data_IF_440564493128
#
_entry.id   IF_440564493128
#
_cell.length_a   1.000
_cell.length_b   1.000
_cell.length_c   1.000
_cell.angle_alpha   90.00
_cell.angle_beta   90.00
_cell.angle_gamma   90.00
#
_symmetry.space_group_name_H-M   'P 1'
#
loop_
_entity.id
_entity.type
_entity.pdbx_description
1 polymer ?
#
# COMPACT_ATOMS: atom_id res chain seq x y z
N UNK A 1 -14.53 -3.08 -20.15
CA UNK A 1 -13.53 -2.12 -19.36
C UNK A 1 -14.13 -2.41 -17.77
N UNK A 2 -13.24 -3.17 -16.83
CA UNK A 2 -13.75 -3.28 -15.18
C UNK A 2 -13.73 -1.95 -14.23
N UNK A 3 -14.83 -1.76 -14.05
CA UNK A 3 -14.79 0.12 -12.91
C UNK A 3 -14.56 -1.15 -11.69
N UNK A 4 -13.10 -0.30 -10.80
CA UNK A 4 -12.85 -0.63 -9.68
C UNK A 4 -14.02 0.30 -8.76
N UNK A 5 -14.79 -0.30 -8.46
CA UNK A 5 -15.95 0.28 -7.34
C UNK A 5 -15.38 1.05 -5.59
N UNK A 6 -14.38 2.17 -5.43
CA UNK A 6 -13.91 2.29 -4.32
C UNK A 6 -14.89 2.46 -3.55
N UNK A 7 -15.27 1.60 -2.55
CA UNK A 7 -15.87 2.28 -1.46
C UNK A 7 -15.05 2.66 0.06
N UNK A 8 -15.09 3.91 0.19
CA UNK A 8 -14.30 4.19 1.61
C UNK A 8 -15.34 4.28 2.59
N UNK A 9 -15.39 3.61 3.65
CA UNK A 9 -16.18 4.57 4.41
C UNK A 9 -15.54 5.48 5.50
N UNK A 10 -15.93 6.92 5.07
CA UNK A 10 -16.29 7.86 5.43
C UNK A 10 -16.56 8.77 4.18
N UNK A 11 -17.58 9.67 4.93
CA UNK A 11 -18.72 10.27 4.04
C UNK A 11 -17.85 11.84 2.97
N UNK A 12 -16.97 11.42 2.61
CA UNK A 12 -16.31 11.89 1.45
C UNK A 12 -17.39 11.70 0.16
N UNK A 13 -17.26 12.91 -0.91
CA UNK A 13 -18.33 12.23 -2.32
C UNK A 13 -17.87 11.44 -3.18
N UNK A 14 -18.53 10.73 -3.62
CA UNK A 14 -18.79 9.08 -4.43
C UNK A 14 -17.59 9.84 -5.68
N UNK A 15 -16.57 9.56 -5.67
CA UNK A 15 -15.96 10.23 -7.09
C UNK A 15 -15.10 8.93 -7.68
N UNK A 16 -15.37 8.39 -8.76
CA UNK A 16 -14.52 7.67 -9.57
C UNK A 16 -12.78 7.73 -9.80
N UNK A 17 -12.12 7.14 -9.70
CA UNK A 17 -11.13 7.32 -9.86
C UNK A 17 -10.70 6.02 -10.97
N UNK A 18 -10.39 6.46 -12.20
CA UNK A 18 -10.06 6.03 -13.47
C UNK A 18 -8.39 5.30 -13.31
N UNK A 19 -8.44 4.08 -12.76
CA UNK A 19 -7.20 3.38 -13.15
C UNK A 19 -7.07 2.91 -14.64
N UNK A 20 -5.56 3.38 -15.14
CA UNK A 20 -5.16 3.23 -16.22
C UNK A 20 -5.29 1.63 -16.48
N UNK A 21 -6.24 0.88 -17.53
CA UNK A 21 -6.28 -0.75 -17.53
C UNK A 21 -5.04 -1.38 -17.76
N UNK A 22 -4.05 -1.60 -17.64
CA UNK A 22 -2.72 -2.64 -18.09
C UNK A 22 -2.40 -3.37 -16.74
N UNK A 23 -2.74 -3.22 -15.46
CA UNK A 23 -2.06 -3.83 -14.38
C UNK A 23 -3.33 -4.36 -13.55
N UNK A 24 -3.37 -5.51 -13.32
CA UNK A 24 -4.63 -6.43 -12.68
C UNK A 24 -3.91 -6.13 -11.33
N UNK A 25 -4.85 -5.54 -10.09
CA UNK A 25 -4.99 -4.89 -8.76
C UNK A 25 -4.68 -6.04 -8.48
N UNK A 26 -4.18 -6.53 -7.32
CA UNK A 26 -4.01 -7.22 -6.22
C UNK A 26 -4.18 -7.19 -4.51
N UNK A 27 -4.10 -5.90 -4.33
CA UNK A 27 -4.40 -5.71 -3.14
C UNK A 27 -4.73 -4.32 -2.77
N UNK A 28 -5.47 -3.87 -1.94
CA UNK A 28 -5.90 -2.74 -1.13
C UNK A 28 -5.95 -2.00 -0.29
N UNK A 29 -5.21 -1.37 0.54
CA UNK A 29 -4.77 -0.88 1.77
C UNK A 29 -5.00 0.38 2.24
N UNK A 30 -5.62 1.04 3.44
CA UNK A 30 -6.05 2.21 3.59
C UNK A 30 -4.76 3.17 3.96
N UNK A 31 -4.33 4.27 3.72
CA UNK A 31 -3.72 4.99 3.83
C UNK A 31 -3.85 6.03 5.63
N UNK A 32 -3.00 6.79 5.87
CA UNK A 32 -2.49 7.14 7.13
C UNK A 32 -3.97 8.16 7.17
N UNK A 33 -4.41 7.96 8.61
CA UNK A 33 -5.38 9.26 8.99
C UNK A 33 -6.36 9.85 8.82
N UNK A 34 -7.12 8.52 8.26
CA UNK A 34 -8.68 8.57 7.56
C UNK A 34 -9.09 9.24 6.28
N UNK A 35 -7.99 10.61 6.00
CA UNK A 35 -8.04 11.42 5.14
C UNK A 35 -8.42 11.01 3.87
N UNK A 36 -8.77 9.69 2.85
CA UNK A 36 -9.28 9.35 1.99
C UNK A 36 -7.97 8.57 1.43
N UNK A 37 -6.70 8.31 1.93
CA UNK A 37 -5.50 8.14 0.89
C UNK A 37 -5.58 6.54 1.07
N UNK A 38 -5.14 5.67 -0.27
CA UNK A 38 -5.11 4.43 -0.46
C UNK A 38 -3.86 3.80 -1.06
N UNK A 39 -3.54 2.83 -0.78
CA UNK A 39 -2.11 2.07 -1.41
C UNK A 39 -2.99 0.99 -2.36
N UNK A 40 -2.63 1.11 -3.87
CA UNK A 40 -3.00 -0.04 -4.62
C UNK A 40 -1.79 -0.82 -5.26
N UNK A 41 -1.72 -1.57 -4.88
CA UNK A 41 -0.51 -3.00 -5.55
C UNK A 41 -1.27 -3.57 -6.70
N UNK A 42 0.29 -3.75 -7.76
CA UNK A 42 0.27 -4.19 -8.70
C UNK A 42 0.52 -5.22 -9.01
N UNK A 43 0.38 -7.09 -10.11
CA UNK A 43 1.36 -8.17 -10.04
C UNK A 43 2.56 -7.55 -9.96
N UNK A 44 3.10 -6.47 -10.84
CA UNK A 44 4.07 -6.29 -11.26
C UNK A 44 5.27 -5.70 -9.96
N UNK A 45 4.98 -5.90 -9.25
CA UNK A 45 5.67 -5.27 -7.99
C UNK A 45 5.41 -3.82 -7.62
N UNK A 46 5.04 -2.79 -8.47
CA UNK A 46 4.75 -1.57 -8.43
C UNK A 46 3.10 -1.49 -7.51
N UNK A 47 3.67 -0.30 -6.36
CA UNK A 47 2.94 0.24 -5.47
C UNK A 47 1.88 1.53 -6.06
N UNK A 48 0.45 2.01 -5.84
CA UNK A 48 0.60 3.07 -5.96
C UNK A 48 -0.28 3.37 -4.73
N UNK A 49 0.09 5.14 -4.30
CA UNK A 49 -0.06 6.04 -3.71
C UNK A 49 -1.28 6.77 -4.23
N UNK A 50 -2.57 6.62 -3.45
CA UNK A 50 -3.78 7.18 -4.11
C UNK A 50 -4.01 8.50 -2.76
N UNK A 51 -4.16 10.29 -2.96
CA UNK A 51 -4.37 10.57 -1.67
C UNK A 51 -5.47 12.21 -2.21
N UNK A 52 -6.49 12.67 -1.81
CA UNK A 52 -6.63 13.88 -2.23
C UNK A 52 -6.37 15.14 -1.55
N UNK A 53 -5.68 15.94 -2.87
CA UNK A 53 -5.51 17.41 -2.27
C UNK A 53 -6.34 18.45 -2.07
N UNK A 54 -6.26 19.20 -1.04
CA UNK A 54 -7.32 20.40 -1.60
C UNK A 54 -6.42 21.55 -1.96
N UNK A 55 -6.99 22.07 -3.37
CA UNK A 55 -6.21 23.18 -3.60
C UNK A 55 -7.60 24.30 -3.68
N UNK A 56 -7.49 25.10 -2.38
CA UNK A 56 -8.31 26.34 -2.21
C UNK A 56 -9.88 25.98 -2.87
N UNK A 57 -10.67 25.00 -1.88
CA UNK A 57 -11.90 24.28 -2.12
C UNK A 57 -12.16 23.84 -3.73
N UNK A 58 -11.04 23.16 -4.10
CA UNK A 58 -11.69 22.06 -5.18
C UNK A 58 -10.50 20.76 -5.26
N UNK A 59 -11.16 19.69 -4.06
CA UNK A 59 -10.56 18.53 -4.16
C UNK A 59 -10.04 17.69 -5.60
N UNK A 60 -8.89 17.49 -5.30
CA UNK A 60 -7.85 16.69 -6.98
C UNK A 60 -7.39 15.19 -6.37
N UNK A 61 -7.61 14.25 -7.27
CA UNK A 61 -7.11 13.04 -6.54
C UNK A 61 -5.79 12.87 -7.48
N UNK A 62 -5.07 12.59 -6.80
CA UNK A 62 -3.39 12.51 -7.14
C UNK A 62 -3.16 10.99 -6.85
N UNK A 63 -2.71 10.76 -7.97
CA UNK A 63 -1.99 8.95 -7.55
C UNK A 63 -0.11 9.20 -7.89
N UNK A 64 0.77 8.83 -7.07
CA UNK A 64 1.87 8.87 -7.21
C UNK A 64 1.90 6.97 -6.73
N UNK A 65 3.13 6.53 -7.60
CA UNK A 65 4.00 5.78 -8.12
C UNK A 65 5.06 5.40 -6.25
N UNK A 66 4.87 4.61 -5.61
CA UNK A 66 5.85 4.35 -4.44
C UNK A 66 6.89 3.63 -4.90
N UNK A 67 7.91 4.00 -4.32
CA UNK A 67 9.39 2.98 -4.71
C UNK A 67 9.32 2.24 -2.88
N UNK A 68 8.71 0.98 -3.13
CA UNK A 68 9.50 0.14 -1.99
C UNK A 68 10.79 -0.35 -1.91
N UNK A 69 11.13 -0.11 -0.73
CA UNK A 69 12.79 -1.01 -0.98
C UNK A 69 12.77 -2.37 -0.71
N UNK A 70 13.73 -3.09 -1.52
CA UNK A 70 13.61 -4.25 -1.48
C UNK A 70 12.52 -5.66 -2.03
N UNK A 71 11.63 -5.00 -2.98
CA UNK A 71 11.00 -5.51 -3.78
C UNK A 71 11.56 -5.60 -4.99
N UNK A 72 11.69 -6.78 -5.51
CA UNK A 72 12.57 -7.44 -6.85
C UNK A 72 11.26 -6.50 -8.22
N UNK A 73 12.10 -6.52 -9.44
CA UNK A 73 11.17 -6.09 -10.11
C UNK A 73 10.33 -6.97 -11.12
N UNK A 74 10.50 -8.18 -10.97
CA UNK A 74 9.98 -9.33 -11.17
C UNK A 74 9.26 -10.25 -9.91
N UNK A 75 9.30 -9.43 -9.23
CA UNK A 75 8.35 -9.81 -7.94
C UNK A 75 6.72 -10.05 -8.31
N UNK A 76 6.24 -10.80 -7.69
CA UNK A 76 4.21 -11.42 -7.91
C UNK A 76 3.98 -10.48 -6.63
N UNK A 77 3.60 -9.50 -6.12
CA UNK A 77 3.15 -8.82 -5.36
C UNK A 77 1.22 -9.56 -5.18
N UNK A 78 1.50 -10.47 -3.82
CA UNK A 78 0.17 -11.42 -3.53
C UNK A 78 -0.65 -10.83 -2.55
N UNK A 79 -0.32 -9.58 -1.52
CA UNK A 79 -1.25 -8.99 -0.95
C UNK A 79 -0.12 -7.78 -0.13
N UNK A 80 -1.37 -6.99 0.60
CA UNK A 80 -0.81 -5.54 1.21
C UNK A 80 -1.75 -5.29 1.81
N UNK A 81 -1.35 -5.23 2.98
CA UNK A 81 -1.81 -4.23 4.01
C UNK A 81 -1.40 -3.08 4.90
N UNK A 82 -2.28 -2.64 6.14
CA UNK A 82 -1.65 -1.12 6.47
C UNK A 82 -2.74 -1.16 7.74
N UNK A 83 -1.58 -0.52 8.84
CA UNK A 83 -2.53 -0.57 9.91
C UNK A 83 -1.70 0.90 10.00
N UNK A 84 -2.04 1.41 11.26
CA UNK A 84 -1.64 3.13 11.89
C UNK A 84 -1.64 3.06 13.26
N UNK A 85 -0.09 2.82 13.35
CA UNK A 85 0.11 2.69 15.20
C UNK A 85 -0.53 3.15 16.07
N UNK A 86 -0.78 2.93 17.32
CA UNK A 86 -1.44 3.62 18.48
C UNK A 86 -1.01 4.50 19.28
N UNK A 87 -1.61 5.34 19.50
CA UNK A 87 -1.28 6.28 20.46
C UNK A 87 0.16 5.93 22.06
N UNK A 88 1.04 6.44 22.35
CA UNK A 88 1.61 7.91 21.83
C UNK A 88 2.22 7.63 20.99
N UNK A 89 2.65 6.95 20.09
CA UNK A 89 3.37 6.25 18.64
C UNK A 89 2.28 7.33 17.62
N UNK A 90 2.55 7.41 16.59
CA UNK A 90 1.57 8.04 15.59
C UNK A 90 2.86 7.43 14.63
N UNK A 91 1.83 7.27 13.09
CA UNK A 91 2.69 6.64 12.13
C UNK A 91 1.72 5.80 11.77
N UNK A 92 2.18 5.02 10.19
CA UNK A 92 1.76 3.64 9.40
C UNK A 92 2.45 2.82 9.53
N UNK A 93 2.40 1.39 9.28
CA UNK A 93 2.80 0.18 9.55
C UNK A 93 2.21 -0.02 7.49
N UNK A 94 3.26 -0.24 6.67
CA UNK A 94 2.57 -1.59 5.70
C UNK A 94 3.01 -2.41 5.74
N UNK A 95 2.61 -3.25 5.74
CA UNK A 95 3.10 -5.01 5.26
C UNK A 95 2.78 -5.39 3.45
N UNK A 96 3.73 -5.99 2.83
CA UNK A 96 2.95 -6.34 1.83
C UNK A 96 4.11 -7.59 1.36
N UNK A 97 3.52 -8.68 0.97
CA UNK A 97 3.52 -9.84 0.34
C UNK A 97 3.87 -9.88 -0.86
N UNK A 98 5.12 -10.58 -1.25
CA UNK A 98 5.39 -10.61 -2.62
C UNK A 98 6.15 -12.48 -2.79
N UNK A 99 6.09 -12.63 -3.92
CA UNK A 99 6.48 -14.05 -4.37
C UNK A 99 7.82 -13.61 -5.42
N UNK A 100 8.68 -14.07 -5.22
CA UNK A 100 9.99 -14.06 -5.97
C UNK A 100 10.30 -15.19 -6.60
N UNK A 101 10.19 -15.24 -7.69
CA UNK A 101 9.97 -16.38 -8.98
C UNK A 101 12.11 -16.94 -9.07
N UNK A 102 11.64 -18.21 -8.29
CA UNK A 102 13.16 -18.45 -7.62
C UNK A 102 13.33 -20.04 -8.68
N UNK A 103 11.99 -20.09 -9.73
CA UNK A 103 12.51 -21.47 -10.23
C UNK A 103 11.35 -22.79 -9.40
N UNK A 104 11.75 -23.53 -9.56
CA UNK A 104 10.87 -24.72 -8.98
C UNK A 104 9.75 -24.57 -7.87
N UNK A 105 10.06 -23.36 -6.62
CA UNK A 105 9.12 -23.26 -5.97
C UNK A 105 9.27 -21.92 -5.52
N UNK A 106 8.12 -20.83 -5.76
CA UNK A 106 8.16 -19.30 -5.80
C UNK A 106 8.67 -19.14 -3.91
N UNK A 107 9.45 -18.45 -3.33
CA UNK A 107 9.61 -18.17 -1.86
C UNK A 107 8.81 -16.95 -1.46
N UNK A 108 7.45 -16.87 -0.73
CA UNK A 108 7.07 -15.83 -0.44
C UNK A 108 8.27 -14.57 0.94
N UNK A 109 7.58 -13.65 0.53
CA UNK A 109 8.80 -12.95 1.39
C UNK A 109 7.08 -11.71 1.94
N UNK A 110 7.58 -11.34 3.33
CA UNK A 110 6.82 -10.39 3.44
C UNK A 110 7.90 -8.98 3.90
N UNK A 111 7.69 -8.07 3.45
CA UNK A 111 8.15 -6.42 3.76
C UNK A 111 7.47 -5.53 4.95
N UNK A 112 7.56 -5.15 5.73
CA UNK A 112 7.24 -4.77 7.25
C UNK A 112 7.97 -3.15 6.83
N UNK A 113 6.87 -2.13 5.98
CA UNK A 113 7.56 -0.91 6.05
C UNK A 113 6.84 0.21 7.38
N UNK A 114 7.68 0.96 8.04
CA UNK A 114 6.98 2.04 9.10
C UNK A 114 8.22 2.64 9.20
N UNK A 115 7.65 4.05 9.88
CA UNK A 115 8.16 5.22 9.90
C UNK A 115 8.99 5.13 11.09
N UNK A 116 10.03 5.55 11.33
CA UNK A 116 11.24 5.60 12.35
C UNK A 116 11.47 7.27 12.36
N UNK A 117 10.64 8.00 13.35
CA UNK A 117 10.94 9.10 13.91
C UNK A 117 9.56 9.65 14.95
N UNK A 118 10.07 10.22 16.29
CA UNK A 118 8.64 10.86 16.82
C UNK A 118 9.10 12.04 16.72
N UNK A 119 7.60 12.36 15.76
CA UNK A 119 7.77 13.82 15.87
C UNK A 119 7.94 14.35 14.51
N UNK A 120 8.08 13.59 13.48
CA UNK A 120 8.05 13.69 11.80
C UNK A 120 6.99 13.96 11.46
N UNK A 121 6.94 14.89 9.80
CA UNK A 121 5.88 14.38 9.29
C UNK A 121 5.60 13.26 8.57
N UNK A 122 4.56 12.58 8.61
CA UNK A 122 3.75 11.52 8.15
C UNK A 122 4.66 11.77 6.22
N UNK A 123 5.03 10.84 5.70
CA UNK A 123 6.10 11.14 4.77
C UNK A 123 6.23 9.48 4.04
N UNK A 124 5.14 9.09 3.36
CA UNK A 124 5.04 7.91 2.58
C UNK A 124 6.46 7.14 1.61
N UNK A 125 7.16 8.33 1.28
CA UNK A 125 8.42 7.99 0.74
C UNK A 125 9.70 7.10 1.85
N UNK A 126 9.42 8.19 2.61
CA UNK A 126 10.44 7.78 4.04
C UNK A 126 9.91 6.40 4.68
N UNK A 127 8.32 5.94 4.85
CA UNK A 127 8.36 4.22 5.44
C UNK A 127 8.33 3.66 4.16
N UNK A 128 8.51 3.95 2.58
CA UNK A 128 8.98 2.66 1.78
C UNK A 128 10.54 2.71 1.28
N UNK A 129 11.16 3.40 2.57
CA UNK A 129 13.11 3.46 2.64
C UNK A 129 13.20 2.47 4.21
N UNK A 130 12.38 2.54 4.76
CA UNK A 130 12.43 1.46 6.18
C UNK A 130 12.15 0.08 6.04
N UNK A 131 13.06 -1.41 5.77
CA UNK A 131 12.47 -2.26 5.35
C UNK A 131 12.89 -3.43 6.60
N UNK A 132 11.96 -4.79 7.01
CA UNK A 132 11.68 -5.27 8.07
C UNK A 132 11.82 -6.63 6.83
N UNK A 133 12.77 -7.36 6.11
CA UNK A 133 12.20 -8.33 4.91
C UNK A 133 12.20 -10.05 6.59
N UNK A 134 11.31 -10.29 5.90
CA UNK A 134 10.87 -11.88 6.34
C UNK A 134 10.79 -12.89 5.32
N UNK A 135 10.99 -14.23 5.60
CA UNK A 135 11.26 -15.46 4.82
C UNK A 135 9.44 -15.97 5.18
N UNK A 136 8.72 -16.37 4.71
CA UNK A 136 7.45 -17.16 4.38
C UNK A 136 7.55 -18.17 4.03
N UNK A 137 7.01 -19.58 5.13
CA UNK A 137 6.99 -20.51 4.95
C UNK A 137 5.43 -21.12 4.06
N UNK A 138 4.86 -20.21 3.96
CA UNK A 138 3.42 -20.02 2.80
C UNK A 138 3.31 -18.99 2.44
N UNK A 139 2.10 -18.95 1.53
CA UNK A 139 1.43 -17.55 0.84
C UNK A 139 0.53 -16.80 1.54
N UNK A 140 0.71 -15.56 1.73
CA UNK A 140 -0.73 -15.30 2.25
C UNK A 140 -1.63 -14.85 1.83
N UNK A 141 -2.87 -15.34 1.64
CA UNK A 141 -3.79 -14.70 0.76
C UNK A 141 -4.57 -13.16 1.23
N UNK A 142 -4.48 -13.11 2.45
CA UNK A 142 -4.77 -11.42 2.72
C UNK A 142 -3.87 -11.53 4.09
N UNK A 143 -3.18 -10.25 3.97
CA UNK A 143 -2.79 -9.53 5.02
C UNK A 143 -3.76 -8.95 5.94
N UNK A 144 -3.88 -9.49 7.49
CA UNK A 144 -4.78 -8.23 8.20
C UNK A 144 -4.04 -8.16 9.70
N UNK A 145 -4.00 -7.09 10.09
CA UNK A 145 -3.79 -6.84 11.28
C UNK A 145 -4.80 -7.19 12.45
N UNK A 146 -4.40 -8.09 12.99
CA UNK A 146 -5.59 -7.81 14.28
C UNK A 146 -5.34 -6.80 15.19
N UNK A 147 -6.32 -6.18 15.95
CA UNK A 147 -6.66 -5.47 16.93
C UNK A 147 -6.39 -5.67 18.33
#
# INVERSE_FOLDING_TARGET
SRFCRLVGSCGCPRRKIKITTFSNVYGLAGGAGGRGELLAATLKGKVLGFRYQDLRQKIRPVAKELQFNYIPVDAEIVSIDTFNKSPPKQGLVVGITFIKDSGDKGCPFLNIYCDYEPGSEFNLDSIAQSCLNLELQFTPFQLCHTE
#
